data_IF_006477463530
#
_entry.id   IF_006477463530
#
_cell.length_a   1.000
_cell.length_b   1.000
_cell.length_c   1.000
_cell.angle_alpha   90.00
_cell.angle_beta   90.00
_cell.angle_gamma   90.00
#
_symmetry.space_group_name_H-M   'P 1'
#
loop_
_entity.id
_entity.type
_entity.pdbx_description
1 polymer ?
#
# COMPACT_ATOMS: atom_id res chain seq x y z
N UNK A 1 33.55 13.88 17.95
CA UNK A 1 32.43 14.18 17.38
C UNK A 1 32.10 14.00 15.89
N UNK A 2 30.85 13.35 15.15
CA UNK A 2 30.38 13.65 14.12
C UNK A 2 30.29 14.74 13.27
N UNK A 3 29.24 15.51 14.43
CA UNK A 3 28.66 17.22 13.84
C UNK A 3 29.33 17.96 14.62
N UNK A 4 29.62 19.12 14.59
CA UNK A 4 30.37 20.21 15.40
C UNK A 4 29.14 21.38 15.56
N UNK A 5 27.79 21.02 14.33
CA UNK A 5 27.06 22.22 14.62
C UNK A 5 26.00 21.98 14.81
N UNK A 6 25.08 22.93 15.62
CA UNK A 6 23.32 22.49 15.90
C UNK A 6 22.56 23.22 14.92
N UNK A 7 21.87 23.15 14.11
CA UNK A 7 20.91 23.83 14.00
C UNK A 7 19.32 23.84 14.52
N UNK A 8 18.85 24.99 14.53
CA UNK A 8 17.51 24.97 15.31
C UNK A 8 16.84 25.52 14.07
N UNK A 9 15.38 24.50 14.38
CA UNK A 9 14.68 25.14 13.40
C UNK A 9 14.03 26.56 13.21
N UNK A 10 13.64 26.81 12.20
CA UNK A 10 13.23 28.45 12.03
C UNK A 10 11.93 28.57 13.38
N UNK A 11 11.68 29.50 14.29
CA UNK A 11 10.94 30.10 15.01
C UNK A 11 10.02 30.83 14.31
N UNK A 12 8.43 29.70 14.83
CA UNK A 12 7.09 30.30 14.14
C UNK A 12 6.54 30.85 15.51
N UNK A 13 6.76 31.96 16.06
CA UNK A 13 5.92 32.33 17.37
C UNK A 13 4.29 32.61 17.10
N UNK A 14 3.69 32.83 15.38
CA UNK A 14 2.60 33.21 15.89
C UNK A 14 1.73 31.80 15.64
N UNK A 15 2.06 30.85 14.64
CA UNK A 15 1.77 30.14 14.54
C UNK A 15 1.71 29.39 15.65
N UNK A 16 2.96 28.92 16.03
CA UNK A 16 2.72 28.56 17.62
C UNK A 16 2.21 28.98 18.67
N UNK A 17 1.50 30.21 18.98
CA UNK A 17 0.57 30.88 19.61
C UNK A 17 -0.79 30.31 18.98
N UNK A 18 -1.63 30.38 17.64
CA UNK A 18 -2.24 29.85 17.27
C UNK A 18 -2.70 28.36 17.77
N UNK A 19 -1.34 27.34 17.86
CA UNK A 19 -1.85 26.05 18.32
C UNK A 19 -2.40 26.00 19.69
N UNK A 20 -1.19 26.86 20.60
CA UNK A 20 -1.34 26.81 22.24
C UNK A 20 -3.03 27.28 22.16
N UNK A 21 -3.93 28.29 21.39
CA UNK A 21 -4.96 29.10 21.76
C UNK A 21 -5.71 27.92 21.30
N UNK A 22 -5.31 26.99 20.48
CA UNK A 22 -6.11 25.66 20.40
C UNK A 22 -6.29 24.45 20.94
N UNK A 23 -5.60 24.36 21.84
CA UNK A 23 -5.07 23.52 23.26
C UNK A 23 -3.74 22.10 22.76
N UNK A 24 -3.08 23.02 21.33
CA UNK A 24 -2.14 21.87 22.15
C UNK A 24 -0.89 22.50 22.60
N UNK A 25 -0.65 21.25 23.43
CA UNK A 25 0.41 21.60 24.38
C UNK A 25 1.83 22.43 23.90
N UNK A 26 2.47 23.12 24.42
CA UNK A 26 3.47 24.33 24.26
C UNK A 26 4.54 23.67 22.95
N UNK A 27 5.54 22.57 24.35
CA UNK A 27 6.27 21.96 23.33
C UNK A 27 5.65 21.25 21.91
N UNK A 28 4.68 19.95 21.76
CA UNK A 28 3.92 19.63 20.83
C UNK A 28 4.04 21.16 19.68
N UNK A 29 3.29 21.92 19.87
CA UNK A 29 3.31 22.94 19.03
C UNK A 29 4.37 23.77 18.30
N UNK A 30 5.57 23.80 19.06
CA UNK A 30 7.03 23.75 18.80
C UNK A 30 7.46 22.81 18.26
N UNK A 31 7.46 21.52 18.39
CA UNK A 31 7.51 20.64 17.51
C UNK A 31 7.08 20.31 16.32
N UNK A 32 5.35 20.36 16.41
CA UNK A 32 4.99 20.54 14.77
C UNK A 32 5.12 21.52 14.04
N UNK A 33 4.94 22.77 14.82
CA UNK A 33 5.76 23.87 13.35
C UNK A 33 6.99 23.51 12.85
N UNK A 34 7.92 23.30 13.65
CA UNK A 34 9.45 22.86 13.17
C UNK A 34 9.29 21.76 12.07
N UNK A 35 7.63 21.10 11.81
CA UNK A 35 8.21 20.05 10.97
C UNK A 35 6.66 20.75 9.83
N UNK A 36 6.74 21.83 10.15
CA UNK A 36 5.47 22.20 9.06
C UNK A 36 4.80 22.60 9.16
N UNK A 37 3.85 21.75 10.36
CA UNK A 37 2.43 21.34 10.57
C UNK A 37 1.97 22.36 11.26
N UNK A 38 2.24 23.96 10.91
CA UNK A 38 1.90 25.32 11.10
C UNK A 38 0.43 25.67 11.93
N UNK A 39 -0.47 25.00 11.38
CA UNK A 39 -1.89 25.29 11.75
C UNK A 39 -2.75 24.57 12.66
N UNK A 40 -3.64 25.01 13.42
CA UNK A 40 -4.61 23.58 14.12
C UNK A 40 -5.00 22.76 13.68
N UNK A 41 -5.26 23.14 12.20
CA UNK A 41 -5.92 22.24 11.49
C UNK A 41 -5.05 20.63 10.99
N UNK A 42 -3.89 21.01 10.52
CA UNK A 42 -2.67 20.66 10.18
C UNK A 42 -1.79 20.14 11.65
N UNK A 43 -1.93 20.23 12.72
CA UNK A 43 -1.99 19.85 13.85
C UNK A 43 -2.78 18.73 14.32
N UNK A 44 -4.05 18.87 14.55
CA UNK A 44 -5.53 18.41 14.97
C UNK A 44 -5.18 17.21 13.85
N UNK A 45 -5.32 17.12 12.40
CA UNK A 45 -4.99 16.04 11.47
C UNK A 45 -4.02 15.02 11.47
N UNK A 46 -2.35 15.44 11.99
CA UNK A 46 -1.57 14.70 12.42
C UNK A 46 -1.69 13.89 13.51
N UNK A 47 -2.72 14.48 14.85
CA UNK A 47 -2.38 14.17 16.07
C UNK A 47 -3.43 13.08 15.91
N UNK A 48 -4.57 13.32 15.29
CA UNK A 48 -5.83 12.95 15.26
C UNK A 48 -5.59 11.51 14.30
N UNK A 49 -5.10 11.31 13.38
CA UNK A 49 -5.20 10.05 12.01
C UNK A 49 -5.87 8.99 11.99
N UNK A 50 -7.35 9.14 12.32
CA UNK A 50 -8.58 8.56 12.61
C UNK A 50 -8.40 7.83 11.12
N UNK A 51 -9.25 6.74 11.13
CA UNK A 51 -10.40 6.54 10.18
C UNK A 51 -10.49 7.40 8.73
N UNK A 52 -11.39 8.49 9.21
CA UNK A 52 -12.20 9.61 8.69
C UNK A 52 -11.33 10.21 7.98
N UNK A 53 -9.57 10.34 8.07
CA UNK A 53 -8.70 10.62 6.96
C UNK A 53 -8.39 9.87 5.92
N UNK A 54 -8.78 8.57 5.79
CA UNK A 54 -8.36 7.54 4.35
C UNK A 54 -9.58 8.19 3.38
N UNK A 55 -9.01 8.60 2.37
CA UNK A 55 -9.64 8.79 1.11
C UNK A 55 -10.24 7.88 0.72
N UNK A 56 -11.35 8.26 -0.34
CA UNK A 56 -12.11 7.45 -0.89
C UNK A 56 -10.97 6.98 -2.07
N UNK A 57 -11.10 5.39 -2.00
CA UNK A 57 -10.19 4.68 -3.31
C UNK A 57 -10.68 4.83 -4.64
N UNK A 58 -11.86 5.23 -4.72
CA UNK A 58 -12.30 5.65 -6.18
C UNK A 58 -12.22 7.20 -7.01
N UNK A 59 -11.33 7.92 -5.92
CA UNK A 59 -10.23 8.94 -6.96
C UNK A 59 -9.42 8.23 -6.86
N UNK A 60 -8.71 7.21 -7.46
CA UNK A 60 -7.54 6.79 -7.73
C UNK A 60 -8.22 6.10 -9.14
N UNK A 61 -6.86 6.94 -10.22
CA UNK A 61 -7.52 6.82 -11.59
C UNK A 61 -7.30 5.47 -12.06
N UNK A 62 -8.32 4.72 -12.25
CA UNK A 62 -9.02 3.01 -12.97
C UNK A 62 -9.25 2.10 -11.73
N UNK A 63 -9.42 2.72 -10.73
CA UNK A 63 -9.70 2.00 -9.62
C UNK A 63 -11.04 1.35 -9.99
N UNK A 64 -11.89 2.14 -10.17
CA UNK A 64 -13.11 1.82 -10.73
C UNK A 64 -13.31 0.43 -11.88
N UNK A 65 -12.14 0.75 -12.87
CA UNK A 65 -12.11 -0.85 -13.58
C UNK A 65 -11.61 -1.68 -13.19
N UNK A 66 -10.44 -1.40 -11.98
CA UNK A 66 -9.83 -2.69 -11.64
C UNK A 66 -10.57 -3.62 -10.76
N UNK A 67 -11.67 -2.41 -9.94
CA UNK A 67 -12.53 -3.36 -8.72
C UNK A 67 -13.36 -3.89 -9.80
N UNK A 68 -14.00 -3.56 -11.51
CA UNK A 68 -15.15 -4.17 -12.08
C UNK A 68 -14.47 -5.46 -12.47
N UNK A 69 -13.34 -5.12 -12.78
CA UNK A 69 -12.10 -6.28 -13.53
C UNK A 69 -12.34 -7.37 -12.85
N UNK A 70 -11.59 -7.25 -11.13
CA UNK A 70 -11.45 -8.72 -10.57
C UNK A 70 -12.84 -9.10 -9.97
N UNK A 71 -14.06 -7.91 -9.55
CA UNK A 71 -15.41 -8.60 -9.68
C UNK A 71 -15.65 -9.40 -10.83
N UNK A 72 -15.32 -9.33 -11.64
CA UNK A 72 -15.64 -10.03 -13.06
C UNK A 72 -15.05 -11.77 -12.80
N UNK A 73 -13.93 -11.46 -12.37
CA UNK A 73 -13.05 -12.72 -12.92
C UNK A 73 -13.40 -13.49 -11.28
N UNK A 74 -14.00 -12.66 -10.27
CA UNK A 74 -14.23 -13.48 -8.98
C UNK A 74 -15.65 -14.42 -9.69
N UNK A 75 -16.93 -13.66 -10.07
CA UNK A 75 -18.01 -13.97 -10.59
C UNK A 75 -18.21 -15.48 -11.75
N UNK A 76 -17.20 -14.76 -12.36
CA UNK A 76 -17.08 -16.03 -13.25
C UNK A 76 -16.03 -17.13 -13.10
N UNK A 77 -15.80 -17.44 -11.83
CA UNK A 77 -14.14 -18.27 -11.15
C UNK A 77 -13.43 -18.93 -12.19
N UNK A 78 -12.52 -17.35 -12.60
CA UNK A 78 -11.23 -17.43 -13.28
C UNK A 78 -10.28 -17.72 -12.15
N UNK A 79 -9.61 -18.30 -12.48
CA UNK A 79 -7.70 -18.22 -11.61
C UNK A 79 -7.26 -16.84 -11.79
N UNK A 80 -7.24 -16.39 -10.38
CA UNK A 80 -6.55 -14.93 -10.68
C UNK A 80 -5.07 -15.28 -9.57
N UNK A 81 -3.57 -14.63 -10.62
CA UNK A 81 -2.79 -14.45 -9.59
C UNK A 81 -2.68 -13.19 -9.13
N UNK A 82 -2.09 -13.16 -7.42
CA UNK A 82 -1.63 -12.29 -7.27
C UNK A 82 -0.19 -11.89 -7.51
N UNK A 83 0.52 -11.10 -8.26
CA UNK A 83 1.70 -11.27 -8.43
C UNK A 83 2.48 -9.55 -7.44
N UNK A 84 3.07 -10.41 -6.47
CA UNK A 84 3.83 -9.28 -5.57
C UNK A 84 5.42 -9.08 -6.23
N UNK A 85 5.80 -7.93 -5.58
CA UNK A 85 7.28 -7.98 -5.23
C UNK A 85 8.35 -9.01 -4.22
N UNK A 86 9.40 -9.26 -4.34
CA UNK A 86 10.19 -10.14 -3.15
C UNK A 86 10.30 -9.26 -2.09
N UNK A 87 10.04 -7.86 -1.59
CA UNK A 87 10.47 -7.09 -0.60
C UNK A 87 9.02 -6.97 0.74
N UNK A 88 9.18 -6.65 1.77
CA UNK A 88 8.14 -6.52 2.54
C UNK A 88 7.04 -6.06 2.40
N UNK A 89 6.89 -5.01 1.41
CA UNK A 89 5.65 -3.97 0.85
C UNK A 89 4.77 -5.00 0.18
N UNK A 90 5.93 -5.68 -1.01
CA UNK A 90 5.39 -6.79 -2.29
C UNK A 90 4.96 -8.07 -1.44
N UNK A 91 5.57 -8.55 -0.21
CA UNK A 91 5.14 -10.09 0.68
C UNK A 91 3.98 -9.70 1.09
N UNK A 92 3.97 -8.30 2.06
CA UNK A 92 2.49 -8.03 2.98
C UNK A 92 1.09 -7.17 1.85
N UNK A 93 1.51 -7.18 0.70
CA UNK A 93 0.43 -6.52 -0.33
C UNK A 93 0.09 -7.85 -1.12
N UNK A 94 0.81 -9.01 -0.80
CA UNK A 94 0.52 -10.09 -1.94
C UNK A 94 -0.57 -11.11 -0.74
N UNK A 95 -0.15 -11.21 0.49
CA UNK A 95 -0.61 -11.50 1.75
C UNK A 95 -2.32 -10.99 1.58
N UNK A 96 -2.20 -9.47 1.90
CA UNK A 96 -3.32 -9.11 1.75
C UNK A 96 -4.36 -9.10 0.87
N UNK A 97 -3.93 -9.03 -0.29
CA UNK A 97 -5.15 -8.87 -1.54
C UNK A 97 -5.38 -10.61 -1.83
N UNK A 98 -4.39 -11.67 -1.48
CA UNK A 98 -4.65 -12.92 -1.81
C UNK A 98 -5.82 -13.66 -0.49
N UNK A 99 -5.30 -13.09 0.64
CA UNK A 99 -6.64 -13.46 1.68
C UNK A 99 -7.57 -12.88 1.46
N UNK A 100 -7.85 -11.87 1.39
CA UNK A 100 -9.30 -10.54 0.68
C UNK A 100 -9.70 -11.61 -0.17
N UNK A 101 -9.04 -11.93 -1.56
CA UNK A 101 -9.74 -12.60 -2.79
C UNK A 101 -10.56 -14.00 -2.87
N UNK A 102 -9.64 -14.89 -1.46
CA UNK A 102 -9.76 -15.98 -1.56
C UNK A 102 -11.07 -16.42 -0.40
N UNK A 103 -11.22 -15.10 0.58
CA UNK A 103 -12.65 -15.10 1.70
C UNK A 103 -13.30 -14.81 0.47
N UNK A 104 -13.35 -13.86 -0.50
CA UNK A 104 -14.47 -13.62 -1.27
C UNK A 104 -14.62 -14.94 -2.23
N UNK A 105 -14.01 -16.31 -2.44
CA UNK A 105 -14.87 -17.21 -3.08
C UNK A 105 -13.41 -17.70 -4.13
N UNK A 106 -12.58 -16.70 -4.68
CA UNK A 106 -11.53 -17.04 -5.97
C UNK A 106 -10.91 -17.41 -5.49
N UNK A 107 -10.60 -18.60 -6.47
CA UNK A 107 -9.03 -19.31 -6.75
C UNK A 107 -8.02 -18.53 -7.35
N UNK A 108 -6.75 -18.27 -6.21
CA UNK A 108 -5.98 -17.70 -5.97
C UNK A 108 -4.69 -18.35 -5.92
N UNK A 109 -4.08 -17.61 -6.86
CA UNK A 109 -1.95 -18.14 -6.64
C UNK A 109 -1.63 -16.83 -6.11
N UNK A 110 -0.94 -16.77 -5.09
CA UNK A 110 -0.18 -16.17 -4.63
C UNK A 110 1.50 -16.22 -5.72
N UNK A 111 2.04 -15.22 -6.21
CA UNK A 111 3.23 -15.26 -6.87
C UNK A 111 4.98 -14.13 -6.65
N UNK A 112 6.08 -14.67 -6.64
CA UNK A 112 6.41 -13.60 -6.05
C UNK A 112 7.58 -13.93 -6.01
N UNK A 113 8.22 -13.38 -6.99
CA UNK A 113 9.72 -13.95 -8.16
C UNK A 113 10.64 -14.19 -7.40
N UNK A 114 11.85 -15.42 -7.44
CA UNK A 114 13.03 -14.87 -6.93
C UNK A 114 13.81 -13.99 -7.17
N UNK A 115 14.20 -13.40 -6.04
CA UNK A 115 15.59 -12.14 -6.15
C UNK A 115 17.03 -12.11 -7.00
N UNK A 116 16.86 -13.59 -6.71
CA UNK A 116 18.30 -13.99 -7.58
C UNK A 116 17.89 -14.73 -8.78
N UNK A 117 16.98 -15.38 -9.27
CA UNK A 117 16.61 -15.85 -10.70
C UNK A 117 15.85 -15.23 -11.54
N UNK A 118 14.95 -14.41 -11.07
CA UNK A 118 14.45 -14.25 -11.78
C UNK A 118 14.14 -12.01 -11.74
N UNK A 119 14.85 -11.61 -10.72
CA UNK A 119 15.12 -10.24 -10.84
C UNK A 119 13.74 -10.07 -10.05
N UNK A 120 13.77 -8.40 -10.57
CA UNK A 120 12.83 -7.44 -10.03
C UNK A 120 10.96 -7.16 -10.78
N UNK A 121 10.28 -7.88 -10.84
CA UNK A 121 9.22 -7.08 -11.31
C UNK A 121 8.47 -8.11 -11.66
N UNK A 122 7.47 -7.77 -12.90
CA UNK A 122 6.71 -8.87 -13.56
C UNK A 122 7.56 -9.34 -14.74
N UNK A 123 7.39 -10.19 -15.21
CA UNK A 123 8.76 -11.33 -15.95
C UNK A 123 7.83 -11.68 -16.78
N UNK A 124 8.44 -12.51 -17.99
CA UNK A 124 7.18 -13.10 -18.85
C UNK A 124 7.32 -13.82 -19.08
N UNK A 125 8.22 -14.87 -18.29
CA UNK A 125 8.28 -16.42 -18.02
C UNK A 125 7.65 -17.14 -16.87
N UNK A 126 7.10 -16.29 -15.90
CA UNK A 126 6.13 -16.08 -14.81
C UNK A 126 5.03 -16.07 -15.40
N UNK A 127 4.49 -15.09 -16.22
CA UNK A 127 3.15 -14.94 -17.19
C UNK A 127 3.15 -16.10 -17.63
N UNK A 128 3.89 -16.79 -18.58
CA UNK A 128 3.79 -17.80 -19.35
C UNK A 128 3.44 -19.08 -17.96
N UNK A 129 3.97 -19.25 -17.17
CA UNK A 129 4.21 -20.21 -15.78
C UNK A 129 2.76 -20.21 -15.70
N UNK A 130 2.01 -19.01 -14.78
CA UNK A 130 0.98 -19.03 -14.82
C UNK A 130 -0.22 -19.03 -15.77
N UNK A 131 0.12 -18.77 -17.00
CA UNK A 131 -1.00 -19.28 -18.10
C UNK A 131 -1.09 -20.48 -18.21
N UNK A 132 0.43 -21.17 -17.95
CA UNK A 132 -0.13 -22.88 -18.08
C UNK A 132 -0.85 -23.18 -16.64
N UNK A 133 -1.07 -22.49 -15.63
CA UNK A 133 -1.37 -23.13 -14.94
C UNK A 133 -3.20 -22.45 -14.65
N UNK A 134 -3.87 -22.15 -16.11
CA UNK A 134 -5.18 -21.63 -15.98
C UNK A 134 -5.36 -20.11 -15.80
N UNK A 135 -4.78 -19.27 -15.25
CA UNK A 135 -5.02 -18.18 -14.83
C UNK A 135 -5.08 -17.23 -16.02
N UNK A 136 -6.25 -16.63 -15.90
CA UNK A 136 -7.00 -15.71 -16.81
C UNK A 136 -6.53 -13.77 -16.34
N UNK A 137 -6.64 -13.81 -15.34
CA UNK A 137 -5.87 -12.76 -14.62
C UNK A 137 -5.01 -12.66 -13.45
N UNK A 138 -3.88 -11.68 -14.06
CA UNK A 138 -2.88 -11.78 -12.51
C UNK A 138 -3.52 -9.98 -12.69
N UNK A 139 -2.74 -10.11 -11.20
CA UNK A 139 -3.23 -8.55 -10.43
C UNK A 139 -2.18 -8.50 -9.51
N UNK A 140 -1.38 -7.44 -10.53
CA UNK A 140 -0.24 -7.03 -9.60
C UNK A 140 -0.11 -6.24 -8.66
N UNK A 141 0.95 -6.57 -7.65
CA UNK A 141 1.04 -5.77 -6.52
C UNK A 141 2.61 -5.05 -6.17
N UNK A 142 2.34 -4.14 -6.03
CA UNK A 142 4.17 -2.79 -5.62
C UNK A 142 4.96 -2.61 -6.24
N UNK A 143 4.65 -3.69 -7.91
CA UNK A 143 5.43 -3.81 -9.42
C UNK A 143 4.39 -3.98 -10.25
N UNK A 144 4.93 -3.44 -11.41
CA UNK A 144 4.25 -3.73 -12.70
C UNK A 144 3.99 -1.99 -13.52
N UNK A 145 4.07 -1.07 -12.43
CA UNK A 145 3.61 0.14 -13.64
C UNK A 145 4.88 0.41 -15.09
N UNK A 146 6.25 -0.19 -14.38
CA UNK A 146 7.22 -0.07 -15.52
C UNK A 146 6.93 -1.46 -16.73
N UNK A 147 6.01 -2.27 -16.34
CA UNK A 147 6.43 -3.62 -17.39
C UNK A 147 5.54 -3.37 -18.40
N UNK A 148 5.72 -2.76 -19.01
CA UNK A 148 5.37 -2.52 -20.65
C UNK A 148 4.91 -3.85 -21.81
N UNK A 149 6.86 -3.79 -21.79
CA UNK A 149 6.60 -5.50 -22.54
C UNK A 149 6.20 -6.59 -22.10
N UNK A 150 6.11 -6.79 -21.07
CA UNK A 150 5.31 -8.39 -20.25
C UNK A 150 4.21 -7.70 -20.62
N UNK A 151 3.39 -6.72 -20.48
CA UNK A 151 1.73 -6.70 -20.03
C UNK A 151 1.60 -6.73 -21.65
N UNK A 152 2.39 -6.85 -22.79
CA UNK A 152 2.00 -7.09 -24.42
C UNK A 152 2.35 -8.64 -24.12
N UNK A 153 3.17 -8.57 -23.67
CA UNK A 153 3.36 -10.39 -23.75
C UNK A 153 1.85 -11.08 -22.90
N UNK A 154 1.65 -10.42 -21.86
CA UNK A 154 0.85 -11.26 -20.79
C UNK A 154 -0.46 -11.65 -22.06
N UNK A 155 -0.66 -10.35 -22.64
CA UNK A 155 -1.79 -10.65 -23.94
C UNK A 155 -2.34 -10.85 -25.18
N UNK A 156 -0.86 -11.44 -25.28
CA UNK A 156 -0.81 -12.48 -26.67
C UNK A 156 -0.85 -13.91 -26.22
N UNK A 157 -0.55 -13.72 -24.27
CA UNK A 157 -1.12 -15.65 -24.07
C UNK A 157 -2.42 -15.68 -23.39
N UNK A 158 -3.17 -14.30 -24.14
CA UNK A 158 -4.40 -14.68 -23.00
C UNK A 158 -4.78 -14.07 -21.80
N UNK A 159 -4.34 -13.74 -21.14
CA UNK A 159 -4.05 -13.08 -19.77
C UNK A 159 -4.04 -11.74 -19.94
N UNK A 160 -5.30 -11.32 -19.20
CA UNK A 160 -5.43 -9.74 -18.59
C UNK A 160 -4.86 -9.53 -17.72
N UNK A 161 -4.49 -8.29 -17.16
CA UNK A 161 -3.52 -7.46 -16.05
C UNK A 161 -4.43 -6.49 -15.45
N UNK A 162 -4.09 -6.82 -13.73
CA UNK A 162 -4.70 -5.12 -13.05
C UNK A 162 -3.71 -5.10 -12.47
N UNK A 163 -2.81 -3.33 -12.51
CA UNK A 163 -1.65 -3.21 -12.13
C UNK A 163 -2.50 -2.15 -11.03
N UNK A 164 -1.28 -2.97 -9.96
CA UNK A 164 -1.42 -2.16 -8.92
C UNK A 164 -0.12 -1.45 -8.20
N UNK A 165 0.29 -0.57 -8.09
CA UNK A 165 1.81 0.35 -7.87
C UNK A 165 1.77 1.29 -7.55
N UNK A 166 3.32 1.80 -6.52
CA UNK A 166 3.09 3.34 -6.08
C UNK A 166 4.56 3.44 -6.73
N UNK A 167 5.85 3.09 -7.56
CA UNK A 167 6.37 3.95 -8.24
C UNK A 167 6.21 4.55 -9.29
N UNK A 168 7.91 4.96 -9.27
CA UNK A 168 7.54 5.87 -10.26
C UNK A 168 6.83 5.73 -11.89
N UNK A 169 6.08 6.25 -12.18
CA UNK A 169 5.59 6.03 -13.83
C UNK A 169 6.48 6.70 -14.86
N UNK A 170 6.88 5.92 -16.04
CA UNK A 170 7.93 6.25 -17.33
C UNK A 170 6.78 6.63 -18.16
N UNK A 171 7.06 7.13 -19.50
CA UNK A 171 6.45 8.01 -20.04
C UNK A 171 5.39 7.45 -20.80
N UNK A 172 5.61 5.77 -20.93
CA UNK A 172 4.61 4.61 -21.72
C UNK A 172 3.90 3.96 -20.58
N UNK A 173 2.87 3.92 -20.13
CA UNK A 173 2.04 3.19 -19.23
C UNK A 173 2.12 1.80 -19.93
N UNK A 174 1.85 0.61 -19.06
CA UNK A 174 1.71 -0.70 -19.75
C UNK A 174 0.23 -1.05 -19.96
N UNK A 175 0.00 -1.61 -21.07
CA UNK A 175 -1.33 -2.11 -21.73
C UNK A 175 -2.08 -2.89 -20.93
N UNK A 176 -3.16 -2.18 -19.90
CA UNK A 176 -3.54 -3.61 -19.11
C UNK A 176 -5.36 -3.16 -18.71
N UNK A 177 -6.25 -4.19 -18.16
CA UNK A 177 -7.36 -3.43 -18.19
C UNK A 177 -7.58 -2.66 -17.15
N UNK A 178 -6.91 -2.46 -16.32
CA UNK A 178 -6.80 -1.01 -15.42
C UNK A 178 -5.19 -0.82 -14.93
N UNK A 179 -4.54 0.17 -14.50
CA UNK A 179 -3.42 0.80 -14.03
C UNK A 179 -3.71 1.63 -12.95
N UNK A 180 -3.82 1.07 -11.80
CA UNK A 180 -3.86 1.86 -10.36
C UNK A 180 -2.49 2.38 -9.76
N UNK A 181 -2.31 3.84 -9.79
CA UNK A 181 -1.14 3.88 -8.88
C UNK A 181 -1.16 5.65 -9.09
N UNK A 182 -1.31 5.86 -7.68
CA UNK A 182 -1.15 7.47 -7.55
C UNK A 182 -0.52 8.49 -7.74
N UNK A 183 0.61 7.98 -8.13
CA UNK A 183 2.01 8.92 -8.79
C UNK A 183 1.68 9.21 -10.31
N UNK A 184 0.82 8.25 -11.07
CA UNK A 184 0.77 8.36 -12.61
C UNK A 184 0.14 10.06 -12.71
N UNK A 185 0.51 10.87 -13.58
CA UNK A 185 0.59 12.35 -14.12
C UNK A 185 -1.42 12.38 -14.51
N UNK A 186 -2.10 11.63 -14.74
CA UNK A 186 -3.40 11.89 -15.01
C UNK A 186 -4.28 11.43 -13.91
N UNK A 187 -3.50 10.94 -12.40
CA UNK A 187 -4.17 10.43 -11.69
C UNK A 187 -4.85 11.39 -10.71
N UNK A 188 -5.98 11.94 -10.35
CA UNK A 188 -6.00 13.13 -9.21
C UNK A 188 -6.46 12.70 -7.93
N UNK A 189 -5.89 11.47 -7.61
CA UNK A 189 -5.80 11.23 -6.23
C UNK A 189 -5.02 12.01 -5.16
N UNK A 190 -5.20 12.67 -4.18
CA UNK A 190 -4.36 14.27 -3.36
C UNK A 190 -3.02 13.56 -3.13
N UNK A 191 -3.12 11.67 -2.40
CA UNK A 191 -2.01 11.65 -1.78
C UNK A 191 -1.21 10.61 -2.22
N UNK A 192 -0.13 11.10 -3.08
CA UNK A 192 0.88 10.45 -3.53
C UNK A 192 2.04 9.48 -3.30
N UNK A 193 1.65 9.42 -1.98
CA UNK A 193 3.03 8.69 -1.15
C UNK A 193 2.36 6.95 -0.34
N UNK A 194 1.57 6.69 -1.53
CA UNK A 194 1.17 5.61 -0.83
C UNK A 194 2.41 4.71 -0.78
N UNK A 195 1.89 3.86 0.06
CA UNK A 195 3.17 2.23 -0.31
C UNK A 195 2.38 1.88 -1.16
N UNK A 196 3.30 0.13 -1.29
CA UNK A 196 2.33 -0.84 -2.47
C UNK A 196 1.69 -1.15 -1.72
N UNK A 197 1.63 -1.82 -0.23
CA UNK A 197 0.69 -2.08 0.04
C UNK A 197 -0.69 -1.17 0.89
N UNK A 198 -0.14 0.01 0.64
CA UNK A 198 -1.77 1.04 0.70
C UNK A 198 -2.37 0.75 -0.45
N UNK A 199 -2.07 1.17 -1.40
CA UNK A 199 -2.37 0.84 -2.74
C UNK A 199 -3.58 -0.49 -2.75
N UNK A 200 -2.50 -1.77 -2.43
CA UNK A 200 -3.40 -2.81 -2.51
C UNK A 200 -4.48 -3.18 -1.18
N UNK A 201 -4.66 -2.30 0.00
CA UNK A 201 -5.68 -2.00 0.77
C UNK A 201 -6.42 -1.47 -0.15
N UNK A 202 -6.55 -0.02 -0.82
CA UNK A 202 -7.37 0.42 -1.40
C UNK A 202 -8.46 -0.15 -2.40
N UNK A 203 -7.28 -0.71 -3.26
CA UNK A 203 -8.46 -2.21 -4.03
C UNK A 203 -9.40 -2.99 -3.10
N UNK A 204 -8.66 -3.68 -2.26
CA UNK A 204 -9.64 -4.33 -1.25
C UNK A 204 -11.00 -3.47 -0.75
N UNK A 205 -10.28 -2.12 -0.17
CA UNK A 205 -11.85 -1.03 0.16
C UNK A 205 -12.47 -1.01 -0.78
N UNK A 206 -11.58 -0.52 -2.21
CA UNK A 206 -13.01 -0.54 -2.91
C UNK A 206 -13.90 -1.82 -3.34
N UNK A 207 -13.17 -2.99 -3.85
CA UNK A 207 -14.19 -4.11 -3.13
C UNK A 207 -15.08 -4.95 -2.28
N UNK A 208 -14.58 -4.23 -1.91
CA UNK A 208 -15.56 -4.81 -0.38
C UNK A 208 -16.49 -3.65 -0.27
N UNK A 209 -16.27 -2.70 -0.56
CA UNK A 209 -17.67 -1.25 -0.56
C UNK A 209 -17.15 -1.06 1.21
N UNK A 210 -18.55 0.13 0.83
CA UNK A 210 -18.08 1.36 2.47
C UNK A 210 -18.79 0.80 3.70
N UNK A 211 -20.00 -0.75 3.33
CA UNK A 211 -20.48 -1.07 4.99
C UNK A 211 -18.90 -1.91 5.37
N UNK A 212 -18.20 -2.39 4.07
CA UNK A 212 -17.34 -3.34 5.19
C UNK A 212 -16.23 -2.65 5.38
N UNK A 213 -16.00 -1.30 5.26
CA UNK A 213 -14.84 -0.73 5.44
C UNK A 213 -13.99 -0.73 6.78
N UNK A 214 -15.04 -0.88 7.85
CA UNK A 214 -14.22 -0.75 9.30
C UNK A 214 -13.78 -1.86 9.44
N UNK A 215 -14.70 -3.17 9.13
CA UNK A 215 -13.87 -4.89 8.60
C UNK A 215 -12.94 -4.99 8.48
N UNK A 216 -12.37 -4.17 7.34
CA UNK A 216 -11.61 -4.84 6.59
C UNK A 216 -10.24 -4.27 6.91
N UNK A 217 -10.30 -3.03 7.23
CA UNK A 217 -9.33 -1.76 8.08
C UNK A 217 -9.17 -3.24 9.03
N UNK A 218 -10.07 -3.48 10.11
CA UNK A 218 -9.42 -4.22 11.26
C UNK A 218 -9.01 -5.37 11.09
N UNK A 219 -9.20 -6.08 9.67
CA UNK A 219 -8.40 -7.09 9.37
C UNK A 219 -6.51 -6.80 8.75
N UNK A 220 -6.67 -5.84 7.89
CA UNK A 220 -5.44 -5.67 6.96
C UNK A 220 -4.34 -4.93 7.61
N UNK A 221 -5.08 -3.64 8.21
CA UNK A 221 -4.35 -2.78 8.80
C UNK A 221 -2.67 -3.10 9.24
N UNK A 222 -3.00 -4.60 10.15
CA UNK A 222 -0.95 -5.04 10.44
C UNK A 222 -0.40 -4.97 9.45
N UNK A 223 -1.04 -5.67 8.37
CA UNK A 223 0.26 -5.76 7.00
C UNK A 223 0.09 -4.73 6.27
N UNK A 224 -0.86 -3.79 6.07
CA UNK A 224 -0.37 -2.67 5.71
C UNK A 224 0.30 -1.42 6.24
N UNK A 225 -0.13 -1.37 7.54
CA UNK A 225 1.59 -1.08 8.78
C UNK A 225 2.95 -1.49 8.48
N UNK A 226 2.71 -2.59 8.09
CA UNK A 226 4.45 -3.55 8.18
C UNK A 226 4.92 -2.96 7.28
N UNK A 227 4.15 -3.31 5.89
CA UNK A 227 5.11 -2.92 4.22
C UNK A 227 5.20 -1.40 4.20
N UNK A 228 4.46 -0.64 4.68
CA UNK A 228 4.34 1.05 4.73
C UNK A 228 5.64 0.89 5.26
N UNK A 229 5.81 0.82 6.55
CA UNK A 229 6.63 1.04 7.31
C UNK A 229 8.56 0.53 6.99
N UNK A 230 8.01 -0.72 6.26
CA UNK A 230 9.98 -1.54 5.89
C UNK A 230 9.90 -0.37 4.31
N UNK A 231 8.63 -0.21 3.48
CA UNK A 231 9.31 0.79 2.49
C UNK A 231 9.20 1.98 3.06
N UNK A 232 9.99 2.86 4.09
CA UNK A 232 10.35 3.62 4.37
C UNK A 232 9.36 4.70 4.08
N UNK A 233 7.99 4.26 3.92
CA UNK A 233 7.15 5.42 3.08
C UNK A 233 7.17 6.74 4.63
N UNK A 234 7.11 7.94 3.95
CA UNK A 234 6.44 9.15 4.74
C UNK A 234 5.25 8.81 5.49
N UNK A 235 5.49 8.71 7.08
CA UNK A 235 4.42 9.07 7.60
C UNK A 235 3.74 10.38 8.10
N UNK A 236 2.79 10.66 7.17
CA UNK A 236 1.79 11.75 6.96
C UNK A 236 0.60 11.33 6.43
N UNK A 237 -0.50 11.92 6.16
CA UNK A 237 -1.42 11.89 5.88
C UNK A 237 -2.53 10.00 5.65
N UNK A 238 -2.62 9.97 4.73
CA UNK A 238 -2.68 8.35 4.72
C UNK A 238 -2.25 7.18 5.47
N UNK A 239 -0.98 7.42 5.12
CA UNK A 239 0.08 6.07 5.51
C UNK A 239 0.64 6.62 7.03
N UNK A 240 0.39 7.42 7.73
CA UNK A 240 -0.12 7.66 9.26
C UNK A 240 -1.00 7.29 9.84
N UNK A 241 -2.29 7.51 9.01
CA UNK A 241 -3.49 7.07 9.70
C UNK A 241 -3.44 5.58 9.52
N UNK A 242 -2.87 4.77 8.32
CA UNK A 242 -2.93 2.83 8.17
C UNK A 242 -1.93 2.60 9.29
N UNK A 243 -0.43 2.99 9.89
CA UNK A 243 0.21 2.80 10.34
C UNK A 243 0.06 2.70 12.01
N UNK A 244 -1.09 4.06 12.51
CA UNK A 244 -1.04 3.62 13.55
C UNK A 244 -2.84 2.65 13.59
N UNK A 245 -3.52 2.66 12.87
CA UNK A 245 -4.61 1.99 13.03
C UNK A 245 -3.78 0.20 12.94
N UNK A 246 -3.18 0.15 12.05
CA UNK A 246 -2.02 -1.37 12.18
C UNK A 246 -1.17 -1.55 13.05
N UNK A 247 -0.83 -0.73 14.23
CA UNK A 247 -0.10 -0.92 15.44
C UNK A 247 -1.07 -1.02 16.42
N UNK A 248 -2.06 -1.15 16.39
CA UNK A 248 -3.42 -1.35 17.09
C UNK A 248 -3.83 -2.55 16.66
N UNK A 249 -3.75 -2.91 15.42
CA UNK A 249 -4.27 -4.40 14.96
C UNK A 249 -3.36 -5.14 15.68
N UNK A 250 -2.10 -4.97 15.00
CA UNK A 250 -0.99 -5.61 15.28
C UNK A 250 -0.41 -6.74 17.03
N UNK A 251 -1.45 -5.77 17.85
CA UNK A 251 -1.35 -6.30 19.00
C UNK A 251 -2.46 -7.03 19.79
N UNK A 252 -3.15 -7.52 18.52
CA UNK A 252 -3.97 -8.47 18.50
C UNK A 252 -4.26 -9.63 17.28
N UNK A 253 -3.44 -8.83 16.36
CA UNK A 253 -3.17 -9.90 15.10
C UNK A 253 -3.25 -11.38 16.09
N UNK A 254 -3.87 -12.50 14.94
CA UNK A 254 -3.64 -14.17 15.32
C UNK A 254 -3.10 -14.46 13.75
N UNK A 255 -2.18 -13.48 12.89
CA UNK A 255 -1.35 -14.73 12.52
C UNK A 255 0.02 -14.89 12.90
N UNK A 256 -0.38 -16.60 12.11
CA UNK A 256 0.88 -16.76 12.93
C UNK A 256 2.19 -17.03 12.70
N UNK A 257 2.37 -16.02 11.40
CA UNK A 257 3.61 -15.94 10.68
C UNK A 257 4.30 -14.55 11.50
N UNK A 258 3.28 -13.47 12.20
CA UNK A 258 3.78 -12.70 12.88
C UNK A 258 4.49 -12.67 14.08
N UNK A 259 4.15 -13.67 14.97
CA UNK A 259 4.69 -13.83 16.33
C UNK A 259 5.99 -14.68 16.12
N UNK A 260 6.02 -15.38 14.91
CA UNK A 260 7.19 -16.26 14.80
C UNK A 260 8.33 -15.70 14.54
N UNK A 261 7.98 -14.58 13.21
CA UNK A 261 9.40 -13.46 12.81
C UNK A 261 9.31 -12.85 14.02
N UNK A 262 8.52 -12.09 14.94
CA UNK A 262 8.84 -11.33 16.13
C UNK A 262 9.93 -12.36 17.04
N UNK A 263 9.51 -13.84 17.56
CA UNK A 263 10.22 -14.18 17.82
C UNK A 263 11.89 -14.54 17.63
N UNK A 264 11.79 -14.91 16.60
CA UNK A 264 13.82 -14.76 15.63
C UNK A 264 13.87 -13.93 15.72
N UNK A 265 13.77 -12.85 15.52
CA UNK A 265 14.15 -11.42 15.62
C UNK A 265 14.77 -11.02 17.00
N UNK A 266 14.35 -11.49 17.98
CA UNK A 266 14.59 -11.62 19.66
C UNK A 266 15.55 -12.64 19.82
N UNK A 267 15.13 -13.27 19.16
CA UNK A 267 16.67 -14.64 19.26
C UNK A 267 17.97 -14.22 19.01
N UNK A 268 18.09 -13.27 18.14
CA UNK A 268 19.98 -12.20 17.90
C UNK A 268 19.92 -11.16 18.58
N UNK A 269 18.64 -10.63 19.59
CA UNK A 269 19.33 -9.67 20.02
C UNK A 269 19.84 -9.63 21.22
N UNK A 270 20.00 -10.75 22.04
CA UNK A 270 20.12 -11.14 23.44
C UNK A 270 22.07 -11.84 23.06
N UNK A 271 22.56 -11.66 22.10
CA UNK A 271 24.24 -12.17 21.89
C UNK A 271 24.68 -10.36 22.28
#
# INVERSE_FOLDING_TARGET
>A
MKYKQWNRAASAPQARAAMEAAGVPPLAALTLCARGLDTPEKARAFLDAGRGQLLDPFLMKDMDRAAARVRRALAAGEHIAVYGDYDVDGITSTCLLTDFLRREGGTVIPYIPDRMEEGYGLNREAVAALRGQGVGLIVTVDCGITAVEEAACAASLGVELVITDHHECKAALPAAAAVVDPRRADCPYPFKCLAGVGVALKLVLALGGPARRDELLERYADLAAIGTVADVMSLTGENRTIVRLGLEALRRTGRPGLPVSYTHLRAHETD
#
